data_IF_608442368394
#
_entry.id   IF_608442368394
#
_cell.length_a   1.000
_cell.length_b   1.000
_cell.length_c   1.000
_cell.angle_alpha   90.00
_cell.angle_beta   90.00
_cell.angle_gamma   90.00
#
_symmetry.space_group_name_H-M   'P 1'
#
loop_
_entity.id
_entity.type
_entity.pdbx_description
1 polymer ?
#
# COMPACT_ATOMS: atom_id res chain seq x y z
N UNK A 1 -15.37 28.75 -17.44
CA UNK A 1 -14.25 28.62 -16.23
C UNK A 1 -14.48 29.15 -15.24
N UNK A 2 -14.80 28.77 -13.60
CA UNK A 2 -15.20 30.02 -12.52
C UNK A 2 -14.14 29.94 -11.77
N UNK A 3 -14.14 31.09 -10.54
CA UNK A 3 -13.20 31.38 -9.93
C UNK A 3 -13.21 29.94 -8.65
N UNK A 4 -13.89 29.03 -8.90
CA UNK A 4 -13.50 27.49 -7.63
C UNK A 4 -13.78 26.51 -8.80
N UNK A 5 -13.30 26.20 -10.02
CA UNK A 5 -13.55 25.42 -10.77
C UNK A 5 -11.98 24.42 -10.62
N UNK A 6 -10.73 24.73 -10.08
CA UNK A 6 -9.94 24.10 -9.47
C UNK A 6 -10.42 23.60 -8.07
N UNK A 7 -10.96 23.98 -7.08
CA UNK A 7 -11.38 23.14 -6.23
C UNK A 7 -12.54 22.40 -6.16
N UNK A 8 -13.06 22.51 -7.77
CA UNK A 8 -14.14 21.73 -7.91
C UNK A 8 -13.15 20.26 -8.47
N UNK A 9 -12.87 20.12 -9.31
CA UNK A 9 -11.69 19.35 -10.07
C UNK A 9 -10.44 18.64 -9.17
N UNK A 10 -10.02 19.72 -8.62
CA UNK A 10 -9.24 18.62 -7.10
C UNK A 10 -10.60 17.99 -6.35
N UNK A 11 -11.21 18.27 -6.24
CA UNK A 11 -12.30 17.04 -5.34
C UNK A 11 -12.57 16.19 -5.87
N UNK A 12 -12.71 16.45 -7.60
CA UNK A 12 -13.39 15.25 -8.19
C UNK A 12 -11.98 14.49 -8.47
N UNK A 13 -11.31 14.64 -8.55
CA UNK A 13 -9.69 13.67 -8.53
C UNK A 13 -9.92 12.81 -7.05
N UNK A 14 -9.78 13.42 -6.61
CA UNK A 14 -9.62 12.84 -4.84
C UNK A 14 -10.58 11.78 -4.80
N UNK A 15 -11.85 12.31 -5.05
CA UNK A 15 -13.19 11.09 -4.94
C UNK A 15 -12.73 9.66 -5.58
N UNK A 16 -11.99 9.90 -6.82
CA UNK A 16 -11.50 8.82 -7.97
C UNK A 16 -10.50 8.37 -7.30
N UNK A 17 -9.29 8.43 -6.76
CA UNK A 17 -8.13 8.95 -5.63
C UNK A 17 -7.96 8.02 -4.80
N UNK A 18 -9.71 8.27 -3.84
CA UNK A 18 -10.19 7.38 -2.42
C UNK A 18 -10.49 6.08 -2.99
N UNK A 19 -11.34 5.93 -4.50
CA UNK A 19 -12.04 4.83 -4.83
C UNK A 19 -10.70 4.07 -5.12
N UNK A 20 -9.93 4.42 -5.84
CA UNK A 20 -8.45 3.48 -6.19
C UNK A 20 -7.84 3.38 -5.27
N UNK A 21 -7.50 3.51 -4.06
CA UNK A 21 -6.47 3.70 -2.73
C UNK A 21 -6.74 2.29 -2.14
N UNK A 22 -7.75 1.82 -2.30
CA UNK A 22 -8.18 0.36 -1.88
C UNK A 22 -8.08 -0.98 -2.67
N UNK A 23 -7.50 -0.42 -4.32
CA UNK A 23 -7.26 -1.63 -4.92
C UNK A 23 -5.98 -2.51 -4.59
N UNK A 24 -5.79 -3.47 -5.15
CA UNK A 24 -4.60 -4.18 -4.71
C UNK A 24 -3.89 -3.72 -5.76
N UNK A 25 -2.54 -3.37 -5.35
CA UNK A 25 -0.76 -2.69 -6.05
C UNK A 25 -0.24 -3.85 -6.42
N UNK A 26 0.17 -4.79 -5.36
CA UNK A 26 1.10 -6.07 -5.40
C UNK A 26 0.97 -6.74 -4.72
N UNK A 27 1.10 -8.42 -4.86
CA UNK A 27 1.39 -9.07 -3.85
C UNK A 27 2.35 -10.02 -4.16
N UNK A 28 3.23 -9.93 -3.11
CA UNK A 28 4.00 -10.36 -2.14
C UNK A 28 4.03 -11.58 -1.30
N UNK A 29 4.29 -13.09 -1.49
CA UNK A 29 4.91 -13.82 -1.22
C UNK A 29 6.03 -14.48 -0.60
N UNK A 30 6.16 -14.55 0.72
CA UNK A 30 7.94 -14.43 0.95
C UNK A 30 8.15 -15.89 2.30
N UNK A 31 9.41 -15.88 2.54
CA UNK A 31 9.87 -16.83 3.65
C UNK A 31 11.23 -16.59 3.49
N UNK A 32 11.75 -15.88 2.87
CA UNK A 32 13.14 -15.76 2.67
C UNK A 32 13.67 -15.25 3.60
N UNK A 33 15.02 -15.64 4.85
CA UNK A 33 15.63 -15.29 5.62
C UNK A 33 17.20 -14.58 5.05
N UNK A 34 16.92 -14.44 3.80
CA UNK A 34 18.43 -13.99 3.28
C UNK A 34 18.41 -12.34 2.61
N UNK A 35 17.47 -11.41 3.13
CA UNK A 35 17.04 -10.69 2.54
C UNK A 35 18.25 -9.10 3.56
N UNK A 36 18.45 -8.36 3.04
CA UNK A 36 19.52 -7.46 3.73
C UNK A 36 18.95 -7.02 4.97
N UNK A 37 17.64 -6.98 5.20
CA UNK A 37 17.09 -6.06 6.18
C UNK A 37 16.54 -6.76 7.02
N UNK A 38 16.70 -8.26 7.13
CA UNK A 38 16.47 -9.12 7.93
C UNK A 38 17.12 -9.11 9.30
N UNK A 39 16.36 -9.34 10.65
CA UNK A 39 16.86 -8.85 11.56
C UNK A 39 17.11 -10.53 12.07
N UNK A 40 18.24 -10.71 13.19
CA UNK A 40 17.26 -11.95 13.94
C UNK A 40 16.36 -12.33 14.64
N UNK A 41 15.23 -11.34 14.85
CA UNK A 41 13.85 -11.31 15.30
C UNK A 41 13.48 -11.90 14.33
N UNK A 42 13.10 -11.34 12.79
CA UNK A 42 12.50 -11.55 12.05
C UNK A 42 12.83 -13.14 11.37
N UNK A 43 14.09 -13.32 11.26
CA UNK A 43 14.74 -14.71 11.00
C UNK A 43 13.77 -15.82 11.51
N UNK A 44 14.00 -15.23 12.79
CA UNK A 44 13.09 -16.67 14.13
C UNK A 44 11.78 -16.73 13.59
N UNK A 45 11.29 -15.42 13.88
CA UNK A 45 10.13 -14.97 13.31
C UNK A 45 9.45 -16.61 12.07
N UNK A 46 10.09 -15.90 11.13
CA UNK A 46 9.76 -16.72 9.80
C UNK A 46 10.10 -18.36 9.82
N UNK A 47 11.40 -18.65 10.83
CA UNK A 47 11.81 -20.01 10.83
C UNK A 47 10.25 -20.80 11.61
N UNK A 48 9.96 -20.23 12.73
CA UNK A 48 9.00 -20.56 13.55
C UNK A 48 7.81 -20.74 12.77
N UNK A 49 7.41 -19.79 11.89
CA UNK A 49 5.88 -19.50 11.95
C UNK A 49 5.34 -19.70 10.41
N UNK A 50 6.79 -19.48 9.66
CA UNK A 50 6.94 -19.92 8.36
C UNK A 50 6.28 -18.67 7.60
N UNK A 51 5.82 -18.65 6.19
CA UNK A 51 5.75 -17.66 5.19
C UNK A 51 4.92 -16.21 5.50
N UNK A 52 4.90 -15.37 5.11
CA UNK A 52 4.17 -14.21 4.71
C UNK A 52 3.35 -13.57 3.25
N UNK A 53 2.15 -12.94 3.28
CA UNK A 53 2.03 -12.53 2.19
C UNK A 53 1.81 -11.15 2.78
N UNK A 54 2.27 -10.23 1.64
CA UNK A 54 2.13 -8.41 2.11
C UNK A 54 1.37 -8.52 1.11
N UNK A 55 0.32 -7.84 0.88
CA UNK A 55 -0.62 -7.07 0.06
C UNK A 55 -0.18 -5.63 0.10
N UNK A 56 0.12 -5.22 -0.90
CA UNK A 56 0.20 -4.05 -0.87
C UNK A 56 -0.85 -3.07 -1.81
N UNK A 57 -1.52 -1.93 -1.18
CA UNK A 57 -2.82 -1.45 -1.87
C UNK A 57 -1.96 0.07 -2.64
N UNK A 58 -2.92 0.25 -3.00
CA UNK A 58 -2.61 1.83 -4.08
C UNK A 58 -2.47 2.56 -3.60
N UNK A 59 -2.80 2.66 -1.98
CA UNK A 59 -2.53 3.90 -1.16
C UNK A 59 -1.52 3.71 -0.37
N UNK A 60 -0.17 2.75 -0.84
CA UNK A 60 1.05 2.48 -0.24
C UNK A 60 0.87 2.07 1.43
N UNK A 61 -0.44 1.37 2.28
CA UNK A 61 -0.82 0.53 2.76
C UNK A 61 -0.18 -0.73 2.56
N UNK A 62 0.37 -1.22 3.25
CA UNK A 62 0.72 -2.60 3.10
C UNK A 62 0.18 -3.47 4.22
N UNK A 63 -0.66 -4.60 4.43
CA UNK A 63 -0.82 -5.70 4.95
C UNK A 63 -0.52 -7.13 5.04
N UNK A 64 0.50 -7.42 5.98
CA UNK A 64 0.70 -8.70 6.44
C UNK A 64 0.14 -9.63 6.76
N UNK A 65 0.22 -10.71 6.12
CA UNK A 65 -1.01 -11.92 6.44
C UNK A 65 -0.27 -12.82 6.31
N UNK A 66 -0.37 -14.00 7.89
CA UNK A 66 -0.19 -15.16 7.81
C UNK A 66 -1.17 -16.30 7.78
N UNK A 67 -1.54 -17.17 6.69
CA UNK A 67 -2.76 -18.15 6.99
C UNK A 67 -3.68 -17.44 7.32
N UNK A 68 -4.02 -16.80 6.34
CA UNK A 68 -5.12 -16.27 6.08
C UNK A 68 -5.72 -14.52 7.66
N UNK A 69 -4.36 -14.46 7.98
CA UNK A 69 -5.11 -13.38 9.72
C UNK A 69 -3.84 -12.20 9.47
N UNK A 70 -4.42 -11.57 9.60
CA UNK A 70 -3.05 -10.08 9.83
C UNK A 70 -2.53 -9.87 10.52
N UNK A 71 -1.09 -9.77 10.51
CA UNK A 71 -0.18 -10.05 11.67
C UNK A 71 0.32 -8.22 12.24
N UNK A 72 0.37 -7.82 10.26
CA UNK A 72 0.52 -6.11 11.26
C UNK A 72 0.21 -5.72 9.77
N UNK A 73 0.31 -4.25 10.34
CA UNK A 73 0.34 -3.21 8.80
C UNK A 73 1.15 -3.02 8.75
N UNK A 74 1.73 -1.72 7.63
CA UNK A 74 3.08 -1.13 7.52
C UNK A 74 2.87 -0.31 6.31
N UNK A 75 4.02 0.44 5.74
CA UNK A 75 3.72 1.29 4.77
C UNK A 75 2.96 2.84 5.35
N UNK A 76 2.94 4.13 4.23
CA UNK A 76 2.31 5.13 4.78
C UNK A 76 0.99 4.75 3.82
N UNK A 77 -0.01 5.18 4.22
CA UNK A 77 -1.86 5.17 4.19
C UNK A 77 -1.87 6.39 3.41
N UNK A 78 -1.30 6.96 2.08
CA UNK A 78 -1.58 8.39 1.60
C UNK A 78 -2.80 8.65 1.66
N UNK A 79 -2.99 9.95 2.08
CA UNK A 79 -4.59 10.65 1.46
C UNK A 79 -4.24 12.41 1.06
N UNK A 80 -5.01 12.44 0.99
CA UNK A 80 -5.23 14.14 0.00
C UNK A 80 -4.59 14.21 -0.86
N UNK A 81 -3.59 15.10 -1.23
CA UNK A 81 -2.70 15.50 -2.50
C UNK A 81 -1.77 14.31 -2.80
N UNK A 82 -1.34 13.86 -1.46
CA UNK A 82 0.52 12.42 -1.50
C UNK A 82 -0.86 11.22 -2.58
N UNK A 83 -2.08 11.01 -2.42
CA UNK A 83 -3.09 10.22 -2.70
C UNK A 83 -3.28 10.65 -4.38
N UNK A 84 -3.71 12.01 -4.65
CA UNK A 84 -3.85 12.31 -5.63
C UNK A 84 -2.10 12.20 -6.54
N UNK A 85 -1.70 12.79 -6.02
CA UNK A 85 0.02 12.57 -6.79
C UNK A 85 -0.10 11.30 -7.31
N UNK A 86 -0.03 10.33 -6.37
CA UNK A 86 0.06 8.79 -6.65
C UNK A 86 -0.64 8.11 -7.50
N UNK A 87 -2.43 8.92 -7.57
CA UNK A 87 -2.85 8.07 -8.33
C UNK A 87 -2.88 8.45 -9.84
N UNK A 88 -2.49 9.98 -10.04
CA UNK A 88 -2.03 10.37 -11.62
C UNK A 88 -0.60 10.02 -11.57
N UNK A 89 0.11 10.10 -11.31
CA UNK A 89 1.33 8.78 -11.94
C UNK A 89 1.62 7.71 -11.89
N UNK A 90 0.00 7.10 -11.24
CA UNK A 90 -0.01 5.14 -11.84
C UNK A 90 -0.66 5.33 -13.07
N UNK A 91 -1.65 6.13 -13.19
CA UNK A 91 -2.26 5.93 -14.68
C UNK A 91 -1.13 6.32 -15.74
N UNK A 92 -0.33 6.83 -15.70
CA UNK A 92 0.51 7.72 -16.41
C UNK A 92 1.28 5.98 -17.52
N UNK A 93 0.92 4.61 -17.10
CA UNK A 93 1.68 3.62 -17.38
C UNK A 93 1.09 2.60 -18.67
#
# INVERSE_FOLDING_TARGET
MGEYDYRVQRQRVLLEAEEWADGVKSIHVHGITSMYYETAESKADIEKNGNVTDTEYNSGLIVRERNGKEVCTFGIRKTGDDLIDAYLTGQAS
#
